data_IF_146735579707
#
_entry.id   IF_146735579707
#
_cell.length_a   1.000
_cell.length_b   1.000
_cell.length_c   1.000
_cell.angle_alpha   90.00
_cell.angle_beta   90.00
_cell.angle_gamma   90.00
#
_symmetry.space_group_name_H-M   'P 1'
#
loop_
_entity.id
_entity.type
_entity.pdbx_description
1 polymer ?
#
# COMPACT_ATOMS: atom_id res chain seq x y z
N UNK A 1 -6.11 19.79 -37.90
CA UNK A 1 -7.07 20.72 -36.66
C UNK A 1 -6.32 19.73 -35.38
N UNK A 2 -5.64 20.46 -34.29
CA UNK A 2 -5.19 19.73 -32.90
C UNK A 2 -6.10 20.28 -32.23
N UNK A 3 -6.77 19.58 -31.74
CA UNK A 3 -8.00 19.74 -30.57
C UNK A 3 -7.24 19.75 -29.18
N UNK A 4 -6.13 20.51 -29.02
CA UNK A 4 -5.47 20.63 -27.79
C UNK A 4 -6.92 20.99 -26.79
N UNK A 5 -7.60 19.66 -26.70
CA UNK A 5 -8.45 19.45 -25.40
C UNK A 5 -7.17 20.37 -23.78
N UNK A 6 -7.58 21.46 -23.63
CA UNK A 6 -7.03 21.55 -22.30
C UNK A 6 -7.45 20.92 -21.10
N UNK A 7 -6.31 19.55 -20.78
CA UNK A 7 -6.76 18.82 -19.63
C UNK A 7 -7.48 19.33 -18.11
N UNK A 8 -7.34 20.52 -17.67
CA UNK A 8 -7.62 21.61 -16.84
C UNK A 8 -9.13 21.43 -17.26
N UNK A 9 -9.84 21.61 -18.66
CA UNK A 9 -11.22 21.92 -18.03
C UNK A 9 -11.98 20.73 -17.49
N UNK A 10 -11.66 19.39 -17.17
CA UNK A 10 -12.28 18.59 -16.25
C UNK A 10 -12.50 19.13 -14.90
N UNK A 11 -11.64 19.53 -14.64
CA UNK A 11 -11.77 20.57 -13.47
C UNK A 11 -12.42 21.55 -12.81
N UNK A 12 -12.86 22.20 -13.97
CA UNK A 12 -13.97 23.53 -13.61
C UNK A 12 -15.03 23.33 -12.90
N UNK A 13 -15.97 21.93 -12.96
CA UNK A 13 -16.80 20.92 -12.26
C UNK A 13 -16.43 20.37 -10.89
N UNK A 14 -15.26 20.99 -10.32
CA UNK A 14 -15.02 20.66 -8.84
C UNK A 14 -14.63 22.20 -8.23
N UNK A 15 -16.10 22.09 -7.22
CA UNK A 15 -16.13 23.44 -6.57
C UNK A 15 -15.14 23.30 -5.09
N UNK A 16 -14.22 22.18 -5.16
CA UNK A 16 -13.81 21.94 -3.91
C UNK A 16 -12.07 22.10 -3.95
N UNK A 17 -11.80 22.03 -5.30
CA UNK A 17 -10.17 22.75 -5.32
C UNK A 17 -9.38 23.75 -5.30
N UNK A 18 -8.55 23.59 -4.45
CA UNK A 18 -7.68 25.15 -4.03
C UNK A 18 -7.21 25.59 -4.56
N UNK A 19 -6.52 26.57 -5.33
CA UNK A 19 -6.17 27.87 -6.18
C UNK A 19 -4.91 27.06 -6.21
N UNK A 20 -4.12 26.90 -5.16
CA UNK A 20 -2.70 26.42 -4.46
C UNK A 20 -2.99 25.22 -5.22
N UNK A 21 -3.84 24.12 -5.34
CA UNK A 21 -3.50 22.86 -5.92
C UNK A 21 -3.55 22.91 -7.55
N UNK A 22 -4.33 23.99 -8.03
CA UNK A 22 -4.30 24.29 -9.27
C UNK A 22 -3.24 24.43 -9.52
N UNK A 23 -2.35 25.82 -9.05
CA UNK A 23 -1.24 26.08 -9.25
C UNK A 23 -0.08 25.37 -9.42
N UNK A 24 -0.15 24.43 -7.82
CA UNK A 24 0.96 23.01 -8.01
C UNK A 24 0.26 21.84 -9.59
N UNK A 25 -0.33 21.40 -9.38
CA UNK A 25 -0.37 21.35 -10.67
C UNK A 25 -0.27 21.69 -12.07
N UNK A 26 -0.26 23.36 -12.59
CA UNK A 26 0.25 23.56 -13.44
C UNK A 26 1.50 24.16 -13.77
N UNK A 27 2.45 23.99 -12.62
CA UNK A 27 3.72 23.72 -12.62
C UNK A 27 4.70 22.65 -12.98
N UNK A 28 3.49 21.43 -13.13
CA UNK A 28 4.40 20.15 -13.26
C UNK A 28 4.52 20.22 -14.79
N UNK A 29 5.64 19.85 -15.22
CA UNK A 29 5.94 19.84 -16.54
C UNK A 29 5.27 18.51 -17.32
N UNK A 30 4.08 18.64 -17.94
CA UNK A 30 2.95 17.26 -18.75
C UNK A 30 3.98 16.62 -19.63
N UNK A 31 4.83 17.21 -20.34
CA UNK A 31 5.79 16.52 -21.10
C UNK A 31 6.53 15.18 -20.32
N UNK A 32 6.79 15.91 -19.07
CA UNK A 32 7.81 14.85 -18.55
C UNK A 32 6.99 14.54 -17.18
N UNK A 33 5.34 14.53 -17.09
CA UNK A 33 4.87 14.10 -16.18
C UNK A 33 4.04 12.55 -16.33
N UNK A 34 4.57 12.08 -17.42
CA UNK A 34 4.04 10.82 -17.79
C UNK A 34 4.97 9.59 -17.31
N UNK A 35 6.18 10.26 -16.61
CA UNK A 35 6.41 9.18 -15.75
C UNK A 35 6.50 9.82 -14.08
N UNK A 36 5.90 10.78 -13.80
CA UNK A 36 5.82 11.20 -12.52
C UNK A 36 3.90 10.25 -12.11
N UNK A 37 3.48 10.86 -12.98
CA UNK A 37 1.69 9.39 -12.54
C UNK A 37 2.10 8.32 -12.72
N UNK A 38 2.94 7.67 -13.75
CA UNK A 38 3.45 6.22 -13.71
C UNK A 38 4.11 5.63 -12.44
N UNK A 39 4.51 7.11 -12.02
CA UNK A 39 5.46 6.15 -10.02
C UNK A 39 4.48 6.86 -9.19
N UNK A 40 3.70 7.51 -9.31
CA UNK A 40 2.75 7.87 -7.93
C UNK A 40 1.46 6.63 -7.71
N UNK A 41 1.55 5.98 -9.44
CA UNK A 41 0.48 4.65 -9.23
C UNK A 41 1.16 3.71 -8.75
N UNK A 42 2.63 3.49 -9.23
CA UNK A 42 3.13 2.53 -8.44
C UNK A 42 4.12 2.42 -6.68
N UNK A 43 4.18 3.55 -6.72
CA UNK A 43 4.64 3.61 -5.21
C UNK A 43 3.60 2.86 -4.06
N UNK A 44 2.70 3.52 -4.57
CA UNK A 44 1.30 2.79 -3.69
C UNK A 44 0.66 1.73 -4.15
N UNK A 45 1.40 0.72 -5.18
CA UNK A 45 1.09 -0.57 -4.68
C UNK A 45 1.62 -1.50 -4.47
N UNK A 46 0.99 -2.85 -4.01
CA UNK A 46 -0.13 -3.16 -3.18
C UNK A 46 -1.40 -1.84 -2.67
N UNK A 47 -2.78 -1.75 -2.91
CA UNK A 47 -3.16 -1.38 -1.78
C UNK A 47 -3.19 -1.37 -0.97
N UNK A 48 -3.21 -0.94 0.35
CA UNK A 48 -3.41 -1.60 1.63
C UNK A 48 -3.83 -0.72 3.05
N UNK A 49 -5.30 -1.39 3.57
CA UNK A 49 -6.01 -0.67 4.35
C UNK A 49 -5.26 -1.41 6.07
N UNK A 50 -5.07 -0.59 6.99
CA UNK A 50 -5.03 -0.51 8.33
C UNK A 50 -5.52 -0.24 9.26
N UNK A 51 -5.96 -1.14 10.05
CA UNK A 51 -6.81 -1.08 10.94
C UNK A 51 -6.70 -1.40 12.84
N UNK A 52 -6.72 -0.40 13.37
CA UNK A 52 -6.55 -0.79 14.74
C UNK A 52 -7.53 -1.66 15.74
N UNK A 53 -7.22 -2.19 16.47
CA UNK A 53 -7.68 -3.17 17.44
C UNK A 53 -7.58 -2.96 19.03
N UNK A 54 -8.03 -3.31 19.77
CA UNK A 54 -7.55 -3.07 21.01
C UNK A 54 -6.18 -3.86 21.09
N UNK A 55 -6.22 -4.90 20.93
CA UNK A 55 -4.97 -5.87 20.85
C UNK A 55 -4.04 -6.38 19.80
N UNK A 56 -4.81 -5.85 18.48
CA UNK A 56 -4.36 -6.36 16.83
C UNK A 56 -4.01 -5.28 16.23
N UNK A 57 -3.22 -5.17 15.08
CA UNK A 57 -3.03 -4.49 14.40
C UNK A 57 -3.50 -5.06 13.00
N UNK A 58 -4.31 -5.23 11.91
CA UNK A 58 -4.89 -6.17 10.81
C UNK A 58 -4.79 -4.85 9.42
N UNK A 59 -3.85 -5.62 8.80
CA UNK A 59 -3.09 -5.27 7.44
C UNK A 59 -4.03 -5.62 6.17
N UNK A 60 -4.81 -5.61 5.70
CA UNK A 60 -5.35 -5.78 4.88
C UNK A 60 -4.89 -5.49 3.06
N UNK A 61 -4.69 -5.94 2.49
CA UNK A 61 -4.07 -5.90 1.33
C UNK A 61 -4.53 -6.52 0.03
N UNK A 62 -4.83 -5.45 -1.10
CA UNK A 62 -5.51 -6.22 -2.33
C UNK A 62 -4.59 -6.70 -3.38
N UNK A 63 -4.36 -7.94 -3.66
CA UNK A 63 -3.17 -7.99 -4.26
C UNK A 63 -3.98 -9.49 -5.42
N UNK A 64 -4.37 -9.63 -6.15
CA UNK A 64 -5.02 -10.38 -6.94
C UNK A 64 -4.21 -11.18 -7.57
N UNK A 65 -3.96 -12.32 -7.98
CA UNK A 65 -2.98 -13.06 -8.77
C UNK A 65 -1.90 -14.06 -8.46
N UNK A 66 -1.72 -14.17 -6.91
CA UNK A 66 -0.51 -14.46 -6.17
C UNK A 66 -1.45 -16.27 -6.12
N UNK A 67 0.05 -16.89 -6.58
CA UNK A 67 -0.60 -18.45 -6.87
C UNK A 67 0.00 -19.65 -5.77
N UNK A 68 1.26 -18.70 -5.25
CA UNK A 68 2.12 -19.70 -3.93
C UNK A 68 2.46 -18.40 -2.95
N UNK A 69 2.59 -19.29 -1.48
CA UNK A 69 2.90 -18.27 -0.46
C UNK A 69 4.23 -17.66 -0.72
N UNK A 70 5.25 -18.83 -1.36
CA UNK A 70 6.87 -17.83 -1.96
C UNK A 70 6.56 -16.61 -2.86
N UNK A 71 4.92 -16.14 -3.32
CA UNK A 71 5.18 -15.06 -4.42
C UNK A 71 4.81 -13.59 -3.72
N UNK A 72 5.14 -13.84 -2.41
CA UNK A 72 4.71 -12.73 -1.47
C UNK A 72 5.71 -13.25 -0.01
N UNK A 73 6.61 -11.90 0.24
CA UNK A 73 6.95 -12.06 1.54
C UNK A 73 7.04 -10.50 2.32
N UNK A 74 6.29 -11.18 3.47
CA UNK A 74 5.92 -9.64 4.84
C UNK A 74 6.67 -10.06 5.78
N UNK A 75 7.33 -9.20 5.88
CA UNK A 75 8.37 -8.38 7.24
C UNK A 75 8.36 -7.19 8.16
N UNK A 76 7.99 -7.72 9.20
CA UNK A 76 7.60 -6.47 10.32
C UNK A 76 8.86 -6.83 11.34
N UNK A 77 8.60 -5.12 11.71
CA UNK A 77 10.21 -5.03 12.36
C UNK A 77 9.83 -3.77 12.89
N UNK A 78 9.76 -3.67 14.64
CA UNK A 78 9.31 -2.56 15.04
C UNK A 78 7.62 -2.41 14.96
N UNK A 79 7.69 -0.94 14.37
CA UNK A 79 6.43 -0.45 13.71
C UNK A 79 6.33 -0.35 12.05
N UNK A 80 7.07 -0.87 11.57
CA UNK A 80 7.08 -1.00 10.15
C UNK A 80 6.58 -2.48 9.65
N UNK A 81 5.84 -2.59 8.79
CA UNK A 81 5.20 -3.62 7.72
C UNK A 81 6.26 -3.52 6.55
N UNK A 82 7.18 -4.25 6.17
CA UNK A 82 7.14 -4.59 4.69
C UNK A 82 6.16 -5.44 4.11
N UNK A 83 6.20 -5.44 2.68
CA UNK A 83 4.95 -6.67 1.74
C UNK A 83 6.44 -6.39 0.30
N UNK A 84 7.07 -7.18 -0.02
CA UNK A 84 7.60 -7.59 -1.10
C UNK A 84 7.48 -9.27 -1.91
N UNK A 85 7.39 -8.89 -3.19
CA UNK A 85 7.09 -9.86 -3.94
C UNK A 85 6.61 -9.82 -5.74
N UNK A 86 6.22 -10.43 -6.07
CA UNK A 86 6.02 -10.57 -8.12
C UNK A 86 4.58 -10.96 -8.34
N UNK A 87 3.79 -10.60 -9.32
CA UNK A 87 3.18 -10.41 -9.68
C UNK A 87 2.66 -11.52 -11.18
N UNK A 88 3.45 -12.24 -11.60
CA UNK A 88 3.66 -12.98 -12.51
C UNK A 88 2.42 -12.93 -13.64
N UNK A 89 2.49 -12.57 -14.71
CA UNK A 89 1.10 -12.65 -16.15
C UNK A 89 1.29 -13.36 -16.81
N UNK A 90 -0.03 -14.35 -17.31
CA UNK A 90 0.53 -15.63 -17.73
C UNK A 90 0.20 -15.16 -19.41
N UNK A 91 0.23 -14.40 -19.77
CA UNK A 91 0.89 -13.54 -20.89
C UNK A 91 2.45 -13.71 -21.21
N UNK A 92 3.26 -13.35 -20.33
CA UNK A 92 4.51 -13.65 -20.30
C UNK A 92 5.41 -14.50 -21.27
N UNK A 93 4.71 -15.64 -21.29
CA UNK A 93 5.46 -16.87 -22.48
C UNK A 93 4.74 -17.15 -23.20
N UNK A 94 3.52 -16.28 -24.16
CA UNK A 94 3.13 -16.60 -25.10
C UNK A 94 3.84 -16.06 -26.40
N UNK A 95 4.13 -16.82 -27.71
CA UNK A 95 5.79 -16.09 -28.54
C UNK A 95 4.11 -15.14 -29.41
N UNK A 96 5.09 -13.83 -29.86
CA UNK A 96 4.64 -13.08 -30.73
C UNK A 96 3.57 -12.31 -30.65
N UNK A 97 3.32 -11.84 -29.39
CA UNK A 97 2.08 -11.19 -28.56
C UNK A 97 2.31 -9.59 -28.88
N UNK A 98 1.57 -9.05 -29.27
CA UNK A 98 1.15 -7.48 -29.35
C UNK A 98 0.02 -6.97 -28.19
N UNK A 99 1.36 -6.11 -27.88
CA UNK A 99 0.18 -5.75 -26.30
C UNK A 99 -0.80 -4.48 -26.61
N UNK A 100 -1.80 -4.25 -26.86
CA UNK A 100 -2.78 -3.06 -27.31
C UNK A 100 -2.81 -1.86 -25.89
N UNK A 101 -2.98 -2.75 -24.59
CA UNK A 101 -3.34 -1.80 -23.69
C UNK A 101 -3.16 -2.51 -22.03
N UNK A 102 -2.58 -2.07 -21.27
CA UNK A 102 -1.42 -2.57 -20.13
C UNK A 102 -2.17 -1.96 -18.88
N UNK A 103 -3.52 -1.90 -18.33
CA UNK A 103 -3.50 -0.96 -17.42
C UNK A 103 -3.78 -2.00 -15.62
N UNK A 104 -3.40 -3.17 -15.81
CA UNK A 104 -3.22 -3.96 -14.72
C UNK A 104 -1.71 -4.18 -14.01
N UNK A 105 -1.38 -3.71 -13.08
CA UNK A 105 -0.37 -3.79 -11.81
C UNK A 105 0.16 -5.33 -12.45
N UNK A 106 1.42 -5.64 -12.39
CA UNK A 106 1.85 -6.93 -12.88
C UNK A 106 3.64 -6.51 -12.57
N UNK A 107 4.78 -7.65 -12.14
CA UNK A 107 5.89 -7.88 -11.73
C UNK A 107 6.16 -7.18 -10.71
N UNK A 108 7.22 -7.00 -10.09
CA UNK A 108 8.10 -6.78 -8.96
C UNK A 108 7.06 -6.03 -8.10
N UNK A 109 7.00 -5.71 -6.99
CA UNK A 109 6.68 -5.01 -5.93
C UNK A 109 7.35 -4.57 -4.62
N UNK A 110 7.24 -3.89 -4.35
CA UNK A 110 7.76 -3.80 -2.78
C UNK A 110 6.94 -2.91 -1.92
N UNK A 111 6.56 -2.54 -0.83
CA UNK A 111 5.41 -1.68 0.02
C UNK A 111 6.28 -1.63 1.05
N UNK A 112 6.54 -0.78 1.82
CA UNK A 112 6.77 -0.60 3.34
C UNK A 112 5.48 0.45 4.28
N UNK A 113 5.01 0.49 5.22
CA UNK A 113 4.12 1.21 5.78
C UNK A 113 4.39 0.96 7.34
N UNK A 114 4.06 2.55 7.46
CA UNK A 114 3.98 2.59 9.10
C UNK A 114 3.26 2.09 9.89
N UNK A 115 2.78 1.11 10.86
CA UNK A 115 1.88 0.92 11.63
C UNK A 115 1.70 1.97 13.16
N UNK A 116 0.52 2.23 13.21
CA UNK A 116 0.00 2.87 14.14
C UNK A 116 0.40 2.92 15.55
N UNK A 117 1.42 1.27 15.80
CA UNK A 117 1.83 1.23 17.26
C UNK A 117 2.87 0.11 16.88
N UNK A 118 3.69 0.00 18.30
CA UNK A 118 4.95 -1.00 18.15
C UNK A 118 4.01 -2.50 18.01
N UNK A 119 4.36 -3.52 17.86
CA UNK A 119 3.72 -5.04 17.63
C UNK A 119 4.39 -5.82 17.44
N UNK A 120 4.48 -7.06 18.33
CA UNK A 120 4.81 -8.56 18.26
C UNK A 120 4.96 -9.15 17.24
N UNK A 121 5.93 -9.01 16.21
CA UNK A 121 6.19 -10.27 14.78
C UNK A 121 6.15 -11.60 15.04
N UNK A 122 6.32 -11.73 16.32
CA UNK A 122 6.57 -13.60 16.62
C UNK A 122 4.75 -13.69 16.29
N UNK A 123 3.84 -13.18 16.69
CA UNK A 123 2.61 -13.43 16.72
C UNK A 123 2.04 -12.79 15.55
N UNK A 124 2.29 -12.79 14.75
CA UNK A 124 1.94 -12.19 13.31
C UNK A 124 1.37 -13.51 12.32
N UNK A 125 0.15 -13.23 12.11
CA UNK A 125 0.14 -14.41 11.40
C UNK A 125 -0.38 -13.76 9.77
N UNK A 126 -0.21 -14.38 8.80
CA UNK A 126 -0.73 -14.05 7.35
C UNK A 126 -1.96 -14.97 6.70
N UNK A 127 -2.68 -14.54 5.80
CA UNK A 127 -3.44 -15.41 4.88
C UNK A 127 -4.35 -14.97 3.81
N UNK A 128 -3.55 -15.81 2.63
CA UNK A 128 -4.39 -15.24 1.30
C UNK A 128 -5.70 -15.57 1.30
N UNK A 129 -6.62 -14.86 0.56
CA UNK A 129 -7.69 -15.71 0.16
C UNK A 129 -8.22 -14.50 -0.65
N UNK A 130 -8.73 -15.38 -1.97
CA UNK A 130 -9.45 -14.79 -2.94
C UNK A 130 -8.97 -13.22 -3.11
N UNK A 131 -7.50 -12.96 -3.28
CA UNK A 131 -6.72 -12.09 -3.63
C UNK A 131 -6.61 -10.95 -2.95
N UNK A 132 -7.11 -11.11 -1.59
CA UNK A 132 -6.77 -10.68 -0.38
C UNK A 132 -5.87 -10.83 0.26
N UNK A 133 -4.86 -10.28 0.80
CA UNK A 133 -3.83 -10.71 1.82
C UNK A 133 -4.17 -10.24 3.15
N UNK A 134 -4.81 -10.90 3.96
CA UNK A 134 -4.75 -10.48 5.56
C UNK A 134 -3.84 -10.61 6.17
N UNK A 135 -3.00 -9.34 7.37
CA UNK A 135 -1.71 -9.97 8.39
C UNK A 135 -2.92 -9.51 9.32
N UNK A 136 -2.35 -10.16 10.43
CA UNK A 136 -2.71 -9.74 11.67
C UNK A 136 -1.82 -9.71 13.01
N UNK A 137 -1.18 -8.33 13.37
CA UNK A 137 -0.08 -8.51 14.45
C UNK A 137 -0.58 -8.28 15.72
N UNK A 138 -0.11 -8.92 16.94
CA UNK A 138 -0.49 -8.38 18.07
C UNK A 138 0.46 -6.97 18.50
N UNK A 139 -0.30 -5.88 18.96
CA UNK A 139 0.26 -5.02 19.65
C UNK A 139 1.10 -5.57 20.97
N UNK A 140 2.45 -5.12 20.72
CA UNK A 140 3.22 -5.05 22.35
C UNK A 140 2.18 -4.12 23.47
N UNK A 141 1.43 -4.82 23.96
CA UNK A 141 1.33 -4.17 24.91
C UNK A 141 2.28 -3.52 25.91
N UNK A 142 1.77 -1.90 25.64
CA UNK A 142 2.59 -1.26 26.95
C UNK A 142 2.41 -1.35 27.89
N UNK A 143 3.85 -1.87 28.32
CA UNK A 143 3.80 -2.58 30.14
C UNK A 143 3.15 -2.73 30.82
N UNK A 144 2.25 -3.20 31.12
CA UNK A 144 0.77 -3.21 31.81
C UNK A 144 1.64 -2.48 32.97
N UNK A 145 1.03 -1.40 33.51
CA UNK A 145 1.41 -0.63 34.64
C UNK A 145 0.89 -1.70 35.88
N UNK A 146 2.29 -2.05 36.42
CA UNK A 146 2.52 -3.29 37.49
C UNK A 146 1.89 -2.45 38.67
N UNK A 147 0.79 -2.72 39.83
CA UNK A 147 0.53 -1.72 40.68
C UNK A 147 1.39 -2.84 41.46
N UNK A 148 2.50 -1.75 41.82
CA UNK A 148 3.43 -2.04 43.25
C UNK A 148 2.71 -2.40 44.07
N UNK A 149 2.82 -3.31 45.05
CA UNK A 149 2.35 -3.31 46.82
C UNK A 149 3.33 -2.99 47.56
N UNK A 150 2.78 -1.53 48.03
CA UNK A 150 3.94 -1.31 49.19
C UNK A 150 3.57 -1.89 50.34
N UNK A 151 4.37 -2.38 50.53
CA UNK A 151 4.45 -3.24 51.84
C UNK A 151 5.00 -2.04 53.40
N UNK A 152 4.13 -2.17 54.41
CA UNK A 152 4.58 -1.31 54.86
C UNK A 152 5.33 -2.07 56.76
N UNK A 153 6.30 -1.52 56.88
CA UNK A 153 6.86 -2.48 58.54
C UNK A 153 7.13 -1.55 59.32
N UNK A 154 6.50 -1.63 60.54
CA UNK A 154 6.44 -0.68 61.55
C UNK A 154 7.42 -1.13 62.49
#
# INVERSE_FOLDING_TARGET
MDDKRNPFEIFKHFPQLDEKFLRDLAGMDWDNSSGAFKNMGRSNWPPVDIVETFNEIIVTVDIPGLKRGDDVTVQVRGNELTLAGEKVTDTGNLPNIKVHGQERQHGKFSRTVSLPAPVDGKYARAAYRQGVLEIKITKLSDGQAETLKVNFYD
#
